data_IF_902725681041
#
_entry.id   IF_902725681041
#
_cell.length_a   1.000
_cell.length_b   1.000
_cell.length_c   1.000
_cell.angle_alpha   90.00
_cell.angle_beta   90.00
_cell.angle_gamma   90.00
#
_symmetry.space_group_name_H-M   'P 1'
#
loop_
_entity.id
_entity.type
_entity.pdbx_description
1 polymer ?
#
# COMPACT_ATOMS: atom_id res chain seq x y z
N UNK A 1 12.61 -10.37 -11.39
CA UNK A 1 12.40 -11.05 -9.99
C UNK A 1 11.80 -10.68 -8.82
N UNK A 2 10.42 -10.85 -8.59
CA UNK A 2 10.01 -10.63 -7.36
C UNK A 2 10.95 -11.36 -5.95
N UNK A 3 11.67 -10.77 -5.23
CA UNK A 3 12.44 -10.64 -4.05
C UNK A 3 11.29 -11.38 -3.18
N UNK A 4 11.49 -12.77 -2.89
CA UNK A 4 10.71 -13.22 -2.06
C UNK A 4 11.41 -13.92 -0.26
N UNK A 5 10.58 -13.68 1.22
CA UNK A 5 11.69 -14.09 1.94
C UNK A 5 11.95 -15.44 2.20
N UNK A 6 11.93 -15.94 1.39
CA UNK A 6 12.23 -17.69 1.01
C UNK A 6 13.06 -17.97 0.49
N UNK A 7 13.95 -16.86 -0.17
CA UNK A 7 15.64 -16.91 -0.91
C UNK A 7 16.51 -16.40 -0.14
N UNK A 8 17.75 -17.89 0.01
CA UNK A 8 18.41 -17.16 1.48
C UNK A 8 19.42 -16.39 0.56
N UNK A 9 19.70 -15.83 1.95
CA UNK A 9 20.92 -14.36 1.41
C UNK A 9 21.95 -15.12 0.87
N UNK A 10 22.52 -14.98 -0.11
CA UNK A 10 23.58 -15.07 -0.64
C UNK A 10 24.85 -14.49 0.23
N UNK A 11 26.10 -15.50 0.88
CA UNK A 11 26.50 -14.86 1.35
C UNK A 11 27.09 -13.85 0.69
N UNK A 12 28.08 -12.45 1.08
CA UNK A 12 29.04 -11.44 0.36
C UNK A 12 30.05 -12.15 -0.33
N UNK A 13 30.13 -12.54 -1.94
CA UNK A 13 31.49 -12.69 -2.42
C UNK A 13 32.47 -11.83 -2.81
N UNK A 14 33.65 -11.86 -1.18
CA UNK A 14 34.47 -10.71 -1.43
C UNK A 14 35.67 -11.39 -2.67
N UNK A 15 35.67 -10.64 -3.41
CA UNK A 15 36.74 -10.78 -4.65
C UNK A 15 38.06 -10.15 -4.05
N UNK A 16 38.95 -11.16 -4.24
CA UNK A 16 40.66 -10.78 -4.03
C UNK A 16 40.91 -10.03 -5.43
N UNK A 17 41.45 -9.06 -5.35
CA UNK A 17 42.52 -8.42 -6.53
C UNK A 17 43.07 -9.30 -7.05
N UNK A 18 43.08 -9.81 -8.77
CA UNK A 18 43.68 -10.62 -9.27
C UNK A 18 45.16 -10.23 -9.17
N UNK A 19 46.14 -11.38 -8.73
CA UNK A 19 47.58 -10.85 -8.82
C UNK A 19 47.79 -9.92 -10.00
N UNK A 20 48.36 -9.00 -9.78
CA UNK A 20 48.96 -8.37 -10.61
C UNK A 20 49.98 -7.25 -10.33
N UNK A 21 51.15 -7.39 -11.42
CA UNK A 21 52.20 -7.02 -10.35
C UNK A 21 52.25 -5.40 -10.31
N UNK A 22 52.27 -4.98 -9.00
CA UNK A 22 52.15 -3.21 -9.20
C UNK A 22 53.30 -2.48 -9.52
N UNK A 23 52.33 -1.35 -10.20
CA UNK A 23 52.80 0.20 -10.97
C UNK A 23 53.93 0.28 -9.86
N UNK A 24 55.21 0.73 -10.31
CA UNK A 24 56.33 1.05 -10.02
C UNK A 24 56.45 2.56 -9.76
N UNK A 25 55.77 3.34 -8.81
CA UNK A 25 55.45 4.62 -8.37
C UNK A 25 56.67 5.43 -8.28
N UNK A 26 58.09 4.98 -8.17
CA UNK A 26 59.64 5.71 -7.70
C UNK A 26 59.68 6.22 -9.42
N UNK A 27 59.00 5.52 -10.15
CA UNK A 27 59.26 6.75 -11.54
C UNK A 27 58.53 7.96 -11.38
N UNK A 28 57.21 8.34 -10.26
CA UNK A 28 56.81 9.26 -10.22
C UNK A 28 57.82 10.60 -9.51
N UNK A 29 58.73 10.15 -8.82
CA UNK A 29 59.95 11.04 -8.28
C UNK A 29 60.45 11.56 -9.04
N UNK A 30 60.37 13.67 -8.95
CA UNK A 30 60.81 14.24 -9.68
C UNK A 30 62.62 14.37 -9.83
N UNK A 31 62.87 13.70 -8.50
CA UNK A 31 64.59 13.61 -8.16
C UNK A 31 65.03 11.96 -8.85
N UNK A 32 64.31 11.46 -9.64
CA UNK A 32 64.83 10.37 -10.59
C UNK A 32 65.23 10.88 -11.62
N UNK A 33 65.46 12.05 -12.13
CA UNK A 33 65.76 12.35 -13.25
C UNK A 33 67.28 13.50 -13.15
N UNK A 34 68.07 13.20 -13.12
CA UNK A 34 69.62 13.96 -12.93
C UNK A 34 69.53 14.97 -14.38
N UNK A 35 69.81 15.87 -13.99
CA UNK A 35 69.92 16.73 -14.86
C UNK A 35 70.31 16.67 -16.24
N UNK A 36 70.92 16.16 -16.62
CA UNK A 36 71.83 15.91 -18.08
C UNK A 36 71.60 14.06 -18.29
N UNK A 37 70.53 14.18 -19.05
CA UNK A 37 69.72 12.92 -19.52
C UNK A 37 70.63 13.00 -21.17
N UNK A 38 70.24 11.86 -21.64
CA UNK A 38 70.38 11.60 -23.47
C UNK A 38 69.62 11.21 -23.31
N UNK A 39 68.61 11.62 -24.81
CA UNK A 39 67.64 11.89 -25.56
C UNK A 39 66.97 10.54 -25.43
N UNK A 40 67.90 9.71 -25.72
CA UNK A 40 67.37 8.43 -26.08
C UNK A 40 67.12 7.47 -24.51
N UNK A 41 67.80 8.34 -23.14
CA UNK A 41 67.47 7.87 -22.18
C UNK A 41 66.18 8.58 -21.91
N UNK A 42 65.50 9.69 -22.14
CA UNK A 42 64.40 10.47 -21.71
C UNK A 42 63.39 9.94 -22.83
N UNK A 43 63.62 9.13 -23.97
CA UNK A 43 62.69 7.92 -24.95
C UNK A 43 62.28 6.71 -23.96
N UNK A 44 63.19 6.87 -23.42
CA UNK A 44 63.26 5.14 -22.37
C UNK A 44 62.24 5.40 -21.10
N UNK A 45 62.54 6.49 -20.81
CA UNK A 45 62.02 6.80 -19.31
C UNK A 45 60.55 7.15 -19.64
N UNK A 46 60.02 7.78 -20.85
CA UNK A 46 58.46 7.87 -21.63
C UNK A 46 58.22 6.93 -21.41
N UNK A 47 58.78 5.75 -22.32
CA UNK A 47 58.56 4.34 -22.61
C UNK A 47 58.07 3.57 -21.34
N UNK A 48 58.69 3.41 -20.27
CA UNK A 48 58.35 2.86 -19.07
C UNK A 48 57.00 3.96 -18.42
N UNK A 49 57.05 4.98 -18.47
CA UNK A 49 56.00 5.74 -17.68
C UNK A 49 55.12 5.40 -18.05
N UNK A 50 55.02 5.46 -19.76
CA UNK A 50 53.51 4.86 -19.93
C UNK A 50 53.01 3.64 -20.12
N UNK A 51 54.03 2.50 -19.88
CA UNK A 51 53.82 1.10 -19.43
C UNK A 51 53.06 1.13 -18.25
N UNK A 52 53.93 1.99 -16.91
CA UNK A 52 53.52 2.43 -15.67
C UNK A 52 52.07 2.35 -15.84
N UNK A 53 51.97 3.82 -16.38
CA UNK A 53 50.70 4.32 -16.51
C UNK A 53 49.30 3.60 -17.26
N UNK A 54 49.68 2.30 -17.93
CA UNK A 54 48.65 1.25 -18.02
C UNK A 54 48.46 0.62 -17.12
N UNK A 55 49.03 0.48 -16.77
CA UNK A 55 49.22 -0.69 -15.06
C UNK A 55 48.44 -0.22 -14.40
N UNK A 56 48.72 0.86 -13.65
CA UNK A 56 48.14 1.50 -12.81
C UNK A 56 46.58 2.27 -13.57
N UNK A 57 46.24 2.19 -14.71
CA UNK A 57 44.95 2.64 -15.22
C UNK A 57 44.21 0.96 -15.15
N UNK A 58 45.05 -0.25 -15.12
CA UNK A 58 44.13 -1.28 -15.57
C UNK A 58 43.87 -1.62 -13.69
N UNK A 59 44.93 -1.52 -12.64
CA UNK A 59 44.33 -1.46 -11.76
C UNK A 59 43.43 -1.32 -10.97
N UNK A 60 43.37 0.53 -11.11
CA UNK A 60 42.63 1.08 -10.45
C UNK A 60 40.72 0.81 -10.97
N UNK A 61 40.86 0.41 -12.18
CA UNK A 61 39.91 0.12 -13.35
C UNK A 61 39.43 -1.19 -12.39
N UNK A 62 40.01 -2.28 -12.43
CA UNK A 62 40.33 -3.63 -11.43
C UNK A 62 39.16 -3.08 -10.01
N UNK A 63 39.96 -2.43 -9.55
CA UNK A 63 39.64 -2.01 -8.25
C UNK A 63 38.12 -1.46 -7.75
N UNK A 64 37.71 -0.33 -9.04
CA UNK A 64 36.87 0.20 -9.01
C UNK A 64 35.83 -0.97 -9.75
N UNK A 65 35.92 -1.70 -10.36
CA UNK A 65 34.91 -2.33 -10.91
C UNK A 65 34.25 -3.64 -9.32
N UNK A 66 35.42 -4.17 -8.44
CA UNK A 66 35.37 -4.64 -7.19
C UNK A 66 34.26 -3.86 -6.30
N UNK A 67 34.63 -2.45 -5.71
CA UNK A 67 34.24 -1.73 -5.33
C UNK A 67 32.39 -1.52 -5.29
N UNK A 68 32.61 -1.70 -6.76
CA UNK A 68 31.21 -1.10 -7.30
C UNK A 68 30.26 -2.69 -6.81
N UNK A 69 30.69 -3.84 -7.23
CA UNK A 69 30.13 -5.15 -7.15
C UNK A 69 29.75 -5.26 -5.83
N UNK A 70 30.74 -4.82 -4.97
CA UNK A 70 31.07 -4.51 -3.18
C UNK A 70 29.08 -4.05 -2.50
N UNK A 71 28.77 -2.79 -3.03
CA UNK A 71 28.47 -1.73 -3.07
C UNK A 71 27.33 -2.22 -3.75
N UNK A 72 27.24 -2.76 -4.83
CA UNK A 72 25.33 -3.56 -5.12
C UNK A 72 25.24 -4.38 -4.37
N UNK A 73 26.09 -5.26 -3.84
CA UNK A 73 25.96 -6.60 -2.93
C UNK A 73 25.12 -5.74 -1.70
N UNK A 74 25.59 -4.83 -1.02
CA UNK A 74 25.56 -4.08 0.17
C UNK A 74 24.21 -3.52 -0.32
N UNK A 75 23.51 -2.80 -1.08
CA UNK A 75 22.54 -2.34 -1.27
C UNK A 75 21.46 -3.17 -1.17
N UNK A 76 21.63 -4.39 -1.71
CA UNK A 76 20.18 -5.89 -2.19
C UNK A 76 20.70 -6.47 -0.90
N UNK A 77 21.41 -6.76 0.28
CA UNK A 77 21.30 -6.90 1.54
C UNK A 77 20.54 -6.19 2.55
N UNK A 78 20.90 -4.60 2.31
CA UNK A 78 19.74 -3.86 2.75
C UNK A 78 18.43 -4.34 2.63
N UNK A 79 18.03 -4.11 1.75
CA UNK A 79 16.65 -3.96 1.33
C UNK A 79 16.34 -5.31 1.49
N UNK A 80 16.72 -6.26 1.26
CA UNK A 80 15.98 -8.06 2.21
C UNK A 80 15.66 -7.47 3.80
N UNK A 81 16.87 -6.95 4.37
CA UNK A 81 16.68 -6.65 5.70
C UNK A 81 15.41 -5.81 6.06
N UNK A 82 15.78 -5.02 5.16
CA UNK A 82 14.24 -3.88 5.14
C UNK A 82 13.16 -4.55 5.29
N UNK A 83 12.55 -5.91 4.52
CA UNK A 83 11.71 -6.41 3.82
C UNK A 83 11.46 -7.03 5.29
N UNK A 84 12.32 -7.85 5.94
CA UNK A 84 12.48 -9.19 7.01
C UNK A 84 11.89 -8.35 8.07
N UNK A 85 12.37 -6.89 7.98
CA UNK A 85 12.04 -6.00 9.40
C UNK A 85 10.84 -5.75 9.12
N UNK A 86 10.23 -5.27 7.94
CA UNK A 86 8.90 -4.99 7.93
C UNK A 86 7.88 -6.19 7.70
N UNK A 87 8.29 -7.21 7.56
CA UNK A 87 7.68 -9.05 7.81
C UNK A 87 7.97 -9.12 9.13
N UNK A 88 8.72 -9.16 9.87
CA UNK A 88 8.96 -9.03 11.70
C UNK A 88 8.00 -8.53 12.38
N UNK A 89 7.68 -7.27 11.96
CA UNK A 89 7.09 -6.21 12.24
C UNK A 89 5.76 -6.28 12.16
N UNK A 90 5.21 -6.61 11.20
CA UNK A 90 3.73 -7.18 10.81
C UNK A 90 3.47 -8.12 11.95
N UNK A 91 4.35 -9.21 12.10
CA UNK A 91 3.90 -10.17 12.76
C UNK A 91 4.38 -9.85 14.44
N UNK A 92 4.93 -9.08 14.85
CA UNK A 92 4.67 -8.36 15.93
C UNK A 92 3.71 -7.86 16.38
N UNK A 93 3.03 -6.66 15.37
CA UNK A 93 2.46 -6.13 15.40
C UNK A 93 0.99 -6.04 15.12
N UNK A 94 0.63 -7.21 14.79
CA UNK A 94 -0.95 -8.44 14.19
C UNK A 94 -0.77 -9.03 15.64
N UNK A 95 0.21 -9.69 16.28
CA UNK A 95 0.18 -10.10 17.93
C UNK A 95 -0.51 -9.23 18.57
N UNK A 96 -0.72 -8.11 18.70
CA UNK A 96 -1.52 -7.06 19.48
C UNK A 96 -3.06 -7.46 19.37
N UNK A 97 -3.15 -8.64 19.68
CA UNK A 97 -4.49 -9.10 20.74
C UNK A 97 -4.92 -7.88 21.13
N UNK A 98 -6.28 -7.43 21.39
CA UNK A 98 -6.85 -6.62 22.40
C UNK A 98 -6.29 -6.91 23.66
N UNK A 99 -5.79 -8.08 24.03
CA UNK A 99 -4.80 -8.10 25.42
C UNK A 99 -4.19 -7.30 25.47
N UNK A 100 -4.52 -6.23 26.01
CA UNK A 100 -4.15 -4.97 27.11
C UNK A 100 -2.67 -5.51 27.88
N UNK A 101 -1.38 -5.49 27.27
CA UNK A 101 -0.39 -5.53 28.15
C UNK A 101 0.38 -4.11 28.13
N UNK A 102 -0.52 -3.39 29.34
CA UNK A 102 0.51 -2.46 30.42
C UNK A 102 0.59 -3.44 31.56
N UNK A 103 -0.24 -4.70 31.96
CA UNK A 103 0.18 -5.56 32.89
C UNK A 103 0.05 -6.89 32.20
N UNK A 104 1.35 -7.50 32.52
CA UNK A 104 1.62 -8.54 32.14
C UNK A 104 0.63 -9.63 33.16
N UNK A 105 -0.40 -9.77 33.35
CA UNK A 105 -1.00 -10.89 34.12
C UNK A 105 -0.75 -11.98 34.61
N UNK A 106 0.45 -12.93 34.12
CA UNK A 106 1.03 -13.76 34.70
C UNK A 106 2.23 -13.56 36.03
N UNK A 107 1.78 -12.00 36.64
CA UNK A 107 2.85 -11.80 37.96
C UNK A 107 1.99 -10.75 38.59
N UNK A 108 1.50 -10.73 39.90
CA UNK A 108 1.02 -10.44 40.56
C UNK A 108 1.88 -8.76 40.89
N UNK A 109 2.46 -7.96 39.84
CA UNK A 109 2.87 -6.55 40.12
C UNK A 109 1.32 -5.76 40.96
N UNK A 110 1.53 -5.26 41.49
CA UNK A 110 1.01 -3.96 42.20
C UNK A 110 1.72 -2.61 41.47
N UNK A 111 0.68 -2.23 40.80
CA UNK A 111 1.17 -1.08 40.23
C UNK A 111 0.14 0.45 41.07
N UNK A 112 0.97 0.98 41.92
CA UNK A 112 0.49 1.75 42.64
C UNK A 112 0.92 3.53 42.39
N UNK A 113 1.58 3.63 41.33
CA UNK A 113 1.99 4.45 40.59
C UNK A 113 0.45 5.32 40.04
N UNK A 114 0.40 6.65 40.19
CA UNK A 114 -0.52 7.79 39.96
C UNK A 114 -0.18 7.88 38.40
N UNK A 115 0.61 7.71 37.70
CA UNK A 115 0.98 7.79 36.25
C UNK A 115 0.42 6.26 35.21
N UNK A 116 0.30 5.32 36.51
CA UNK A 116 -0.22 4.15 35.59
C UNK A 116 -2.38 4.07 35.63
N UNK A 117 -2.24 4.91 36.54
CA UNK A 117 -3.82 5.19 36.69
C UNK A 117 -4.16 5.90 35.60
N UNK A 118 -3.48 7.07 35.68
CA UNK A 118 -3.59 8.20 34.22
C UNK A 118 -3.22 7.02 32.93
N UNK A 119 -2.54 6.31 32.77
CA UNK A 119 -2.59 5.35 31.11
C UNK A 119 -4.09 4.46 31.64
N UNK A 120 -4.37 4.33 32.19
CA UNK A 120 -5.66 3.51 32.24
C UNK A 120 -6.75 3.83 32.05
N UNK A 121 -6.71 5.00 32.78
CA UNK A 121 -7.97 6.12 32.56
C UNK A 121 -8.11 6.58 31.22
N UNK A 122 -6.62 6.81 30.44
CA UNK A 122 -6.95 7.12 29.07
C UNK A 122 -6.97 5.92 28.03
N UNK A 123 -6.62 5.00 28.53
CA UNK A 123 -7.21 3.89 27.43
C UNK A 123 -8.54 3.26 27.15
N UNK A 124 -9.00 4.06 28.73
CA UNK A 124 -10.48 3.68 29.55
C UNK A 124 -11.34 4.28 28.59
N UNK A 125 -10.77 5.76 28.53
CA UNK A 125 -11.63 6.84 27.37
C UNK A 125 -11.30 6.35 26.13
N UNK A 126 -10.32 6.53 25.70
CA UNK A 126 -10.21 5.56 24.16
C UNK A 126 -11.20 4.58 23.73
N UNK A 127 -11.03 3.73 24.57
CA UNK A 127 -12.24 2.75 24.07
C UNK A 127 -13.57 3.15 24.18
N UNK A 128 -14.18 4.42 25.08
CA UNK A 128 -15.36 4.72 25.41
C UNK A 128 -15.64 5.45 24.08
N UNK A 129 -14.94 6.34 23.41
CA UNK A 129 -14.87 7.06 22.17
C UNK A 129 -14.83 6.43 21.16
N UNK A 130 -14.36 5.18 20.61
CA UNK A 130 -14.00 4.49 20.04
C UNK A 130 -15.61 3.27 19.58
N UNK A 131 -16.15 3.56 20.91
CA UNK A 131 -17.47 2.29 21.50
C UNK A 131 -18.54 2.79 20.89
N UNK A 132 -18.26 4.52 21.30
CA UNK A 132 -19.11 5.25 20.70
C UNK A 132 -19.66 5.81 19.30
N UNK A 133 -18.01 6.15 18.70
CA UNK A 133 -18.29 6.34 17.71
C UNK A 133 -18.68 4.67 16.58
N UNK A 134 -18.50 3.50 17.06
CA UNK A 134 -19.07 2.35 16.35
C UNK A 134 -20.45 2.32 16.53
N UNK A 135 -20.81 2.80 17.62
CA UNK A 135 -22.70 2.61 17.73
C UNK A 135 -23.34 4.36 16.66
N UNK A 136 -22.61 5.26 16.78
CA UNK A 136 -23.49 6.11 15.64
C UNK A 136 -23.05 6.18 14.84
N UNK A 137 -22.29 5.07 13.69
CA UNK A 137 -21.81 4.88 12.52
C UNK A 137 -23.06 3.64 12.24
N UNK A 138 -22.90 2.59 12.97
CA UNK A 138 -24.00 1.86 13.04
C UNK A 138 -25.50 2.30 12.88
N UNK A 139 -25.98 3.22 13.71
CA UNK A 139 -27.09 3.79 13.50
C UNK A 139 -27.32 4.62 12.61
N UNK A 140 -26.32 5.15 12.35
CA UNK A 140 -26.25 6.13 10.20
C UNK A 140 -26.57 5.31 10.00
N UNK A 141 -26.04 3.66 9.58
CA UNK A 141 -26.26 3.22 8.33
C UNK A 141 -27.58 2.14 8.56
N UNK A 142 -27.70 1.80 9.56
CA UNK A 142 -29.64 1.66 9.91
C UNK A 142 -30.34 2.71 9.65
N UNK A 143 -30.33 3.78 9.97
CA UNK A 143 -31.31 4.95 9.53
C UNK A 143 -31.07 4.94 7.93
N UNK A 144 -30.20 4.94 7.21
CA UNK A 144 -29.85 5.10 5.63
C UNK A 144 -30.84 3.66 5.15
N UNK A 145 -30.85 2.76 5.83
CA UNK A 145 -31.16 1.39 5.10
C UNK A 145 -32.54 1.23 5.02
N UNK A 146 -33.19 1.86 6.33
CA UNK A 146 -34.73 2.20 6.73
C UNK A 146 -35.00 3.12 5.79
N UNK A 147 -34.95 4.06 5.67
CA UNK A 147 -34.81 5.13 4.37
C UNK A 147 -35.21 4.71 3.24
N UNK A 148 -34.17 4.06 2.75
CA UNK A 148 -34.08 3.39 1.37
C UNK A 148 -35.22 2.43 1.12
N UNK A 149 -35.64 1.62 2.35
CA UNK A 149 -36.70 0.58 2.05
C UNK A 149 -37.89 0.97 1.77
N UNK A 150 -38.14 2.36 2.79
CA UNK A 150 -39.41 3.44 2.47
C UNK A 150 -39.54 4.10 1.43
N UNK A 151 -38.79 4.32 0.58
CA UNK A 151 -38.28 4.85 -0.46
C UNK A 151 -38.86 3.38 -1.98
N UNK A 152 -38.39 2.56 -1.87
CA UNK A 152 -37.97 1.56 -2.82
C UNK A 152 -39.76 0.46 -2.43
N UNK A 153 -40.47 0.97 -1.20
CA UNK A 153 -41.95 0.52 -1.40
C UNK A 153 -42.57 1.69 -1.50
N UNK A 154 -42.40 2.87 -1.48
CA UNK A 154 -43.15 3.40 -2.22
C UNK A 154 -43.46 3.76 -3.76
N UNK A 155 -41.99 3.66 -4.44
CA UNK A 155 -41.55 3.02 -5.51
C UNK A 155 -42.54 2.45 -6.41
N UNK A 156 -42.76 1.09 -5.65
CA UNK A 156 -43.20 -0.05 -5.62
C UNK A 156 -44.47 0.18 -6.20
N UNK A 157 -45.48 0.90 -5.54
CA UNK A 157 -46.63 1.28 -4.82
C UNK A 157 -46.81 2.20 -6.66
N UNK A 158 -46.18 3.38 -6.40
CA UNK A 158 -46.19 4.03 -7.61
C UNK A 158 -45.57 3.21 -9.20
N UNK A 159 -45.08 2.50 -9.30
CA UNK A 159 -45.05 1.12 -10.21
C UNK A 159 -46.42 0.81 -10.40
N UNK A 160 -46.80 0.08 -9.71
CA UNK A 160 -47.83 -0.65 -9.69
C UNK A 160 -49.66 -0.15 -10.27
N UNK A 161 -49.54 1.37 -9.87
CA UNK A 161 -50.73 2.23 -10.06
C UNK A 161 -50.37 2.47 -11.20
N UNK A 162 -49.25 3.34 -11.89
CA UNK A 162 -48.89 3.24 -13.23
C UNK A 162 -49.19 2.38 -14.49
N UNK A 163 -48.78 0.94 -14.00
CA UNK A 163 -49.23 -0.21 -14.63
C UNK A 163 -50.57 -0.33 -14.78
N UNK A 164 -51.47 0.26 -13.55
CA UNK A 164 -52.63 0.10 -13.72
C UNK A 164 -53.63 0.89 -14.76
N UNK A 165 -52.99 2.10 -14.97
CA UNK A 165 -53.55 3.56 -15.54
C UNK A 165 -52.90 3.15 -17.06
N UNK A 166 -51.99 2.78 -17.36
CA UNK A 166 -51.27 2.01 -18.60
C UNK A 166 -52.32 1.01 -19.54
N UNK A 167 -52.32 -0.16 -18.35
CA UNK A 167 -53.70 -0.93 -19.10
C UNK A 167 -54.95 -0.37 -18.92
N UNK A 168 -55.43 0.57 -18.24
CA UNK A 168 -56.89 1.42 -18.78
C UNK A 168 -56.87 1.85 -19.83
N UNK A 169 -55.98 2.60 -19.84
CA UNK A 169 -55.83 3.63 -21.32
C UNK A 169 -55.85 2.66 -22.67
N UNK A 170 -54.88 2.03 -22.50
CA UNK A 170 -55.18 1.14 -23.67
C UNK A 170 -56.19 0.58 -24.15
N UNK A 171 -56.97 -0.04 -23.04
CA UNK A 171 -58.34 -0.77 -23.38
C UNK A 171 -59.08 0.89 -24.22
N UNK A 172 -58.74 2.28 -23.11
CA UNK A 172 -60.24 2.40 -23.79
C UNK A 172 -59.62 3.29 -25.08
N UNK A 173 -58.11 3.05 -25.37
CA UNK A 173 -57.63 3.09 -26.65
C UNK A 173 -58.20 2.02 -27.66
N UNK A 174 -58.08 0.87 -27.40
CA UNK A 174 -58.68 0.09 -28.33
C UNK A 174 -60.17 0.33 -28.82
N UNK A 175 -60.82 0.73 -27.41
CA UNK A 175 -62.63 1.06 -28.25
C UNK A 175 -62.68 2.13 -28.85
N UNK A 176 -62.10 3.05 -28.85
CA UNK A 176 -61.68 4.24 -29.75
C UNK A 176 -61.75 3.84 -31.03
N UNK A 177 -60.93 3.06 -31.35
CA UNK A 177 -59.82 2.49 -32.36
C UNK A 177 -61.19 1.53 -33.10
N UNK A 178 -61.81 0.87 -32.35
CA UNK A 178 -63.17 0.30 -32.72
C UNK A 178 -64.44 1.15 -33.44
N UNK A 179 -64.36 1.95 -32.64
CA UNK A 179 -65.16 3.42 -33.09
C UNK A 179 -64.78 4.34 -34.62
N UNK A 180 -63.58 4.00 -34.41
CA UNK A 180 -63.09 4.73 -35.24
C UNK A 180 -62.82 6.21 -35.64
N UNK A 181 -62.62 6.55 -34.15
CA UNK A 181 -62.21 7.82 -33.51
C UNK A 181 -60.88 8.52 -34.03
N UNK A 182 -60.97 9.02 -34.82
CA UNK A 182 -59.45 10.00 -35.12
C UNK A 182 -58.30 10.28 -34.32
N UNK A 183 -57.21 9.59 -34.20
CA UNK A 183 -56.22 9.70 -33.29
C UNK A 183 -55.74 10.46 -32.86
N UNK A 184 -56.37 11.91 -33.09
CA UNK A 184 -55.81 13.34 -32.48
C UNK A 184 -57.12 13.39 -31.50
N UNK A 185 -57.94 12.58 -31.43
CA UNK A 185 -58.91 12.79 -30.34
C UNK A 185 -59.03 11.86 -29.46
N UNK A 186 -57.53 10.93 -28.84
CA UNK A 186 -57.53 9.97 -27.98
C UNK A 186 -57.28 10.67 -27.17
N UNK A 187 -57.10 10.04 -25.74
CA UNK A 187 -56.93 10.67 -24.47
C UNK A 187 -55.35 10.09 -24.35
N UNK A 188 -54.62 11.48 -23.81
CA UNK A 188 -53.30 11.43 -23.76
C UNK A 188 -52.61 9.97 -22.76
N UNK A 189 -51.49 9.80 -22.95
CA UNK A 189 -51.14 8.75 -22.17
C UNK A 189 -50.55 8.70 -21.14
N UNK A 190 -50.68 8.34 -20.12
CA UNK A 190 -50.30 8.19 -18.70
C UNK A 190 -48.99 8.56 -18.38
N UNK A 191 -48.50 9.94 -17.68
CA UNK A 191 -46.45 10.06 -17.21
C UNK A 191 -46.53 9.10 -16.84
N UNK A 192 -44.73 9.02 -16.96
CA UNK A 192 -44.02 8.01 -15.87
C UNK A 192 -43.94 9.06 -15.05
N UNK A 193 -44.27 7.71 -13.41
CA UNK A 193 -43.59 8.55 -12.92
C UNK A 193 -42.48 8.51 -12.48
N UNK A 194 -41.86 9.28 -11.91
CA UNK A 194 -40.22 9.87 -11.21
C UNK A 194 -40.12 9.11 -10.45
N UNK A 195 -38.83 8.82 -9.92
CA UNK A 195 -38.67 7.76 -8.49
C UNK A 195 -37.90 8.53 -7.86
N UNK A 196 -38.49 8.58 -6.34
CA UNK A 196 -38.15 9.34 -5.51
C UNK A 196 -36.92 9.70 -4.96
N UNK A 197 -35.77 10.19 -4.53
CA UNK A 197 -34.87 10.38 -4.42
C UNK A 197 -34.40 10.77 -2.33
N UNK A 198 -33.21 10.12 -2.15
CA UNK A 198 -33.10 10.09 -1.08
C UNK A 198 -32.81 11.39 -0.66
N UNK A 199 -33.10 12.25 0.60
CA UNK A 199 -32.87 13.57 0.87
C UNK A 199 -30.91 13.79 1.03
N UNK A 200 -30.56 14.86 0.49
CA UNK A 200 -29.13 15.19 0.47
C UNK A 200 -28.81 14.91 1.96
N UNK A 201 -29.36 15.36 3.05
CA UNK A 201 -28.37 14.84 4.07
C UNK A 201 -28.08 13.51 4.27
N UNK A 202 -28.49 12.33 3.95
CA UNK A 202 -28.11 10.84 4.17
C UNK A 202 -27.04 10.37 2.91
N UNK A 203 -26.88 11.13 2.34
CA UNK A 203 -26.25 11.08 0.93
C UNK A 203 -24.54 11.02 1.43
N UNK A 204 -24.08 11.99 2.51
CA UNK A 204 -22.89 12.06 2.41
C UNK A 204 -22.14 11.33 3.40
N UNK A 205 -22.67 10.11 3.81
CA UNK A 205 -21.82 9.59 4.12
C UNK A 205 -21.15 7.90 3.10
N UNK A 206 -20.35 8.41 2.48
CA UNK A 206 -19.70 7.43 1.41
C UNK A 206 -18.18 7.51 1.85
N UNK A 207 -18.12 7.00 2.97
CA UNK A 207 -16.72 6.44 3.80
C UNK A 207 -16.80 5.01 3.18
N UNK A 208 -16.21 5.28 1.71
CA UNK A 208 -15.30 3.84 1.32
C UNK A 208 -14.12 3.49 1.76
N UNK A 209 -14.59 3.06 3.36
CA UNK A 209 -13.23 2.18 4.03
C UNK A 209 -13.16 1.33 4.19
N UNK A 210 -13.62 -0.23 3.06
CA UNK A 210 -13.76 -1.17 3.05
C UNK A 210 -12.66 -2.05 3.31
N UNK A 211 -12.43 -1.92 4.28
CA UNK A 211 -11.33 -2.78 5.48
C UNK A 211 -11.91 -3.53 6.42
N UNK A 212 -12.73 -4.60 5.64
CA UNK A 212 -13.14 -5.93 6.38
C UNK A 212 -12.02 -7.15 6.84
N UNK A 213 -11.16 -6.58 7.76
CA UNK A 213 -10.65 -7.95 8.34
C UNK A 213 -11.54 -7.94 9.70
N UNK A 214 -13.13 -9.07 9.54
CA UNK A 214 -13.30 -9.73 9.64
C UNK A 214 -12.58 -11.36 9.77
N UNK A 215 -11.50 -11.75 10.59
CA UNK A 215 -10.90 -12.90 11.21
C UNK A 215 -12.47 -13.47 11.96
N UNK A 216 -12.46 -14.40 11.37
CA UNK A 216 -13.42 -15.38 12.30
C UNK A 216 -12.37 -16.56 12.54
N UNK A 217 -12.87 -16.25 13.71
CA UNK A 217 -12.13 -17.28 15.35
C UNK A 217 -13.12 -18.54 15.06
N UNK A 218 -12.53 -19.47 13.97
CA UNK A 218 -13.59 -20.82 14.17
C UNK A 218 -12.15 -21.74 14.78
N UNK A 219 -12.60 -21.86 15.93
CA UNK A 219 -11.97 -22.67 16.85
C UNK A 219 -12.77 -24.10 16.91
N UNK A 220 -12.21 -24.95 16.13
CA UNK A 220 -12.38 -26.17 16.05
C UNK A 220 -11.25 -27.16 16.34
N UNK A 221 -11.98 -27.48 17.84
CA UNK A 221 -11.52 -28.79 18.73
C UNK A 221 -11.31 -29.97 18.01
N UNK A 222 -9.64 -30.41 17.69
CA UNK A 222 -9.56 -31.90 18.15
C UNK A 222 -7.89 -32.23 18.41
#
# INVERSE_FOLDING_TARGET
MPLTSSTPIVAPVLESLPASDDPDWSLADPDSVNGWSSCQDLENVIGMLKANLRKAHILTTSQNGIIEGSRATMVVQNLHLQKLNAALYGKETEKTSTRTLVIDSSKGQVYSGDAIQEEIHAQEERKKVKAAEKKSKAEGRAAKKEAQTKLENEWKVMKATHKKAMKLWKINCDKLSGEGVPKKHWPKAPARPKKPKLPASLEVVVDDDDGDDEEEDENTMD
#
